data_IF_975656525976
#
_entry.id   IF_975656525976
#
_cell.length_a   1.000
_cell.length_b   1.000
_cell.length_c   1.000
_cell.angle_alpha   90.00
_cell.angle_beta   90.00
_cell.angle_gamma   90.00
#
_symmetry.space_group_name_H-M   'P 1'
#
loop_
_entity.id
_entity.type
_entity.pdbx_description
1 polymer ?
#
# COMPACT_ATOMS: atom_id res chain seq x y z
N UNK A 1 55.68 -67.57 9.70
CA UNK A 1 55.85 -66.47 9.51
C UNK A 1 55.07 -65.70 8.22
N UNK A 2 54.55 -64.55 8.49
CA UNK A 2 53.86 -64.09 7.36
C UNK A 2 52.27 -64.45 6.85
N UNK A 3 51.33 -63.86 6.24
CA UNK A 3 50.97 -62.39 6.53
C UNK A 3 49.67 -62.31 6.15
N UNK A 4 48.45 -62.39 7.55
CA UNK A 4 47.05 -61.54 7.27
C UNK A 4 46.99 -60.30 6.96
N UNK A 5 46.22 -59.98 5.61
CA UNK A 5 46.19 -58.59 5.46
C UNK A 5 45.10 -57.94 5.74
N UNK A 6 44.93 -56.79 6.56
CA UNK A 6 44.13 -56.02 7.13
C UNK A 6 43.25 -55.36 6.17
N UNK A 7 42.11 -55.26 5.92
CA UNK A 7 41.16 -55.20 5.18
C UNK A 7 41.19 -53.22 5.86
N UNK A 8 41.22 -52.13 5.27
CA UNK A 8 40.77 -51.17 5.44
C UNK A 8 38.84 -51.20 5.28
N UNK A 9 38.59 -50.59 6.58
CA UNK A 9 37.11 -50.14 5.83
C UNK A 9 36.70 -48.33 6.60
N UNK A 10 36.57 -48.09 5.03
CA UNK A 10 36.23 -46.24 5.03
C UNK A 10 35.20 -46.24 5.16
N UNK A 11 34.78 -45.54 6.59
CA UNK A 11 33.35 -44.96 7.09
C UNK A 11 33.58 -43.59 6.56
N UNK A 12 32.91 -43.00 5.00
CA UNK A 12 32.47 -42.19 5.03
C UNK A 12 31.21 -41.49 5.54
N UNK A 13 31.08 -40.84 6.75
CA UNK A 13 29.85 -40.40 7.21
C UNK A 13 29.96 -38.53 6.38
N UNK A 14 29.11 -38.88 5.26
CA UNK A 14 28.70 -37.82 4.57
C UNK A 14 27.80 -36.85 4.82
N UNK A 15 28.35 -35.60 5.93
CA UNK A 15 27.65 -34.64 6.34
C UNK A 15 26.98 -33.86 5.04
N UNK A 16 25.76 -34.25 4.45
CA UNK A 16 25.36 -33.71 3.56
C UNK A 16 24.70 -32.39 4.52
N UNK A 17 25.47 -31.19 4.46
CA UNK A 17 25.01 -29.96 5.10
C UNK A 17 24.03 -29.25 3.61
N UNK A 18 23.07 -29.32 3.84
CA UNK A 18 21.71 -28.66 2.66
C UNK A 18 22.31 -27.16 3.18
N UNK A 19 22.51 -26.43 2.15
CA UNK A 19 22.52 -25.08 2.39
C UNK A 19 21.57 -24.43 2.80
N UNK A 20 21.45 -23.55 3.71
CA UNK A 20 20.52 -23.32 4.61
C UNK A 20 19.59 -21.76 3.17
N UNK A 21 18.89 -22.44 3.00
CA UNK A 21 18.04 -21.06 2.21
C UNK A 21 17.78 -19.83 3.31
N UNK A 22 18.66 -18.93 2.57
CA UNK A 22 18.61 -17.85 3.40
C UNK A 22 17.39 -16.98 3.04
N UNK A 23 16.39 -17.46 4.00
CA UNK A 23 15.11 -16.36 3.35
C UNK A 23 15.32 -14.97 3.59
N UNK A 24 15.37 -14.42 2.55
CA UNK A 24 15.46 -12.93 2.37
C UNK A 24 14.24 -12.61 3.25
N UNK A 25 14.41 -12.32 4.37
CA UNK A 25 13.46 -11.45 5.22
C UNK A 25 13.56 -9.78 4.64
N UNK A 26 12.17 -9.81 4.63
CA UNK A 26 11.66 -8.47 4.18
C UNK A 26 11.87 -7.56 4.87
N UNK A 27 12.65 -6.14 4.29
CA UNK A 27 12.64 -4.87 5.43
C UNK A 27 11.84 -4.78 6.30
N UNK A 28 11.77 -4.31 7.05
CA UNK A 28 10.88 -3.41 8.43
C UNK A 28 9.83 -2.99 8.32
N UNK A 29 9.66 -2.27 6.86
CA UNK A 29 8.72 -1.22 6.49
C UNK A 29 7.88 -1.74 5.69
N UNK A 30 8.25 -3.30 5.14
CA UNK A 30 7.49 -4.02 4.18
C UNK A 30 6.26 -4.65 5.30
N UNK A 31 6.05 -4.48 6.76
CA UNK A 31 5.46 -5.36 6.95
C UNK A 31 4.14 -4.08 7.50
N UNK A 32 4.64 -2.85 7.61
CA UNK A 32 3.77 -1.46 7.57
C UNK A 32 2.92 -1.05 6.76
N UNK A 33 1.63 -0.07 6.96
CA UNK A 33 1.29 0.87 5.28
C UNK A 33 1.66 1.94 5.84
N UNK A 34 2.52 2.66 4.75
CA UNK A 34 2.53 2.05 3.29
C UNK A 34 3.88 1.06 3.18
N UNK A 35 3.19 -0.38 2.79
CA UNK A 35 4.15 -1.21 2.47
C UNK A 35 5.44 -0.99 1.52
N UNK A 36 6.22 -0.38 1.73
CA UNK A 36 7.12 0.97 1.03
C UNK A 36 7.97 1.92 2.01
N UNK A 37 9.33 1.89 1.37
CA UNK A 37 9.94 2.70 2.36
C UNK A 37 9.73 4.12 2.45
N UNK A 38 8.86 4.36 2.63
CA UNK A 38 7.98 6.15 2.77
C UNK A 38 8.44 7.07 4.00
N UNK A 39 8.27 8.14 3.61
CA UNK A 39 7.98 9.10 4.66
C UNK A 39 6.62 8.62 5.64
N UNK A 40 6.35 8.84 6.84
CA UNK A 40 4.97 8.55 7.20
C UNK A 40 4.65 9.94 8.18
N UNK A 41 5.35 11.03 7.79
CA UNK A 41 5.39 12.00 8.40
C UNK A 41 4.36 13.03 7.43
N UNK A 42 3.15 12.92 8.09
CA UNK A 42 1.91 13.98 7.14
C UNK A 42 2.27 15.21 6.69
N UNK A 43 3.40 16.04 7.69
CA UNK A 43 3.98 17.10 7.17
C UNK A 43 4.39 17.85 6.01
N UNK A 44 5.06 17.09 5.98
CA UNK A 44 5.32 16.10 3.95
C UNK A 44 5.02 16.05 3.25
N UNK A 45 3.43 16.01 3.07
CA UNK A 45 2.84 16.52 1.71
C UNK A 45 1.57 17.40 1.97
N UNK A 46 1.60 17.86 0.82
CA UNK A 46 0.18 19.14 0.25
C UNK A 46 -0.99 18.74 0.44
N UNK A 47 -1.02 17.28 0.04
CA UNK A 47 -2.49 16.57 -0.08
C UNK A 47 -2.94 15.97 1.12
N UNK A 48 -4.09 16.43 1.29
CA UNK A 48 -5.09 15.56 2.24
C UNK A 48 -6.64 15.29 1.72
N UNK A 49 -6.83 13.94 2.84
CA UNK A 49 -8.15 13.86 2.39
C UNK A 49 -8.87 14.29 3.37
N UNK A 50 -10.14 14.92 3.78
CA UNK A 50 -10.93 15.04 4.68
C UNK A 50 -11.51 13.66 5.43
N UNK A 51 -10.96 13.99 6.61
CA UNK A 51 -11.91 12.30 7.15
C UNK A 51 -13.61 12.80 7.52
N UNK A 52 -14.25 13.33 7.03
CA UNK A 52 -15.40 13.59 6.72
C UNK A 52 -15.84 13.07 5.49
N UNK A 53 -16.51 11.76 5.21
CA UNK A 53 -17.25 11.79 3.61
C UNK A 53 -18.97 11.34 3.67
N UNK A 54 -18.91 11.48 2.01
CA UNK A 54 -20.69 11.55 2.01
C UNK A 54 -20.97 9.90 1.65
N UNK A 55 -21.86 9.14 2.19
CA UNK A 55 -22.41 7.94 1.16
C UNK A 55 -23.64 8.07 0.75
N UNK A 56 -23.60 7.58 -0.42
CA UNK A 56 -25.14 7.34 -1.01
C UNK A 56 -25.05 6.26 -1.69
N UNK A 57 -26.46 5.59 -1.31
CA UNK A 57 -26.35 3.94 -1.62
C UNK A 57 -24.83 3.32 -1.28
N UNK A 58 -24.06 3.07 -2.90
CA UNK A 58 -23.24 2.13 -2.80
C UNK A 58 -22.04 3.25 -2.87
N UNK A 59 -21.84 4.47 -2.97
CA UNK A 59 -21.15 5.63 -3.14
C UNK A 59 -20.24 6.24 -1.83
N UNK A 60 -19.26 6.41 -1.78
CA UNK A 60 -18.42 6.95 -0.64
C UNK A 60 -17.76 7.97 -1.39
N UNK A 61 -18.08 9.28 -0.87
CA UNK A 61 -17.34 10.23 -1.44
C UNK A 61 -16.55 10.95 -0.82
N UNK A 62 -15.23 11.20 -0.80
CA UNK A 62 -14.37 12.02 -0.04
C UNK A 62 -13.67 13.31 -0.42
N UNK A 63 -13.78 13.95 -0.05
CA UNK A 63 -13.26 15.46 -0.59
C UNK A 63 -11.31 15.69 -0.44
N UNK A 64 -10.89 15.53 -1.61
CA UNK A 64 -9.38 16.30 -1.42
C UNK A 64 -9.13 17.74 -1.09
N UNK A 65 -8.09 17.97 -0.39
CA UNK A 65 -7.63 19.21 0.38
C UNK A 65 -6.01 19.44 -0.52
N UNK A 66 -5.77 20.64 -0.23
CA UNK A 66 -4.13 21.40 -0.65
C UNK A 66 -4.31 22.32 0.73
N UNK A 67 -3.08 21.73 1.27
CA UNK A 67 -2.70 22.63 2.12
C UNK A 67 -1.17 23.29 1.78
N UNK A 68 -0.85 24.62 3.03
CA UNK A 68 0.59 24.61 2.82
C UNK A 68 1.32 23.82 3.24
N UNK A 69 2.62 23.29 2.61
CA UNK A 69 3.49 22.26 3.02
C UNK A 69 3.90 22.49 4.55
N UNK A 70 4.15 22.15 5.42
CA UNK A 70 5.10 22.01 6.71
C UNK A 70 6.25 21.58 6.30
N UNK A 71 6.64 21.06 5.11
CA UNK A 71 8.40 20.82 5.24
C UNK A 71 8.53 21.24 3.99
N UNK A 72 9.16 22.82 3.55
CA UNK A 72 9.56 23.46 2.72
C UNK A 72 10.65 22.97 2.07
N UNK A 73 11.00 22.34 0.73
CA UNK A 73 12.05 21.59 0.17
C UNK A 73 12.14 20.37 -0.16
N UNK A 74 11.11 19.60 1.24
CA UNK A 74 11.06 18.18 0.40
C UNK A 74 10.08 17.89 -0.52
N UNK A 75 10.90 16.72 -1.45
CA UNK A 75 10.36 16.03 -2.93
C UNK A 75 8.75 16.23 -2.32
N UNK A 76 7.74 15.79 -1.47
CA UNK A 76 6.89 15.61 -1.60
C UNK A 76 6.14 16.81 -1.29
N UNK A 77 6.87 18.59 -1.51
CA UNK A 77 6.81 19.33 -1.03
C UNK A 77 6.66 20.51 -2.69
N UNK A 78 7.25 20.07 -3.34
CA UNK A 78 7.46 20.87 -4.56
C UNK A 78 6.44 21.13 -5.23
N UNK A 79 6.27 22.57 -6.26
CA UNK A 79 5.13 22.47 -7.57
C UNK A 79 4.83 22.00 -7.75
N UNK A 80 5.70 20.78 -8.38
CA UNK A 80 5.62 19.92 -9.57
C UNK A 80 4.68 18.50 -8.81
N UNK A 81 4.68 18.94 -7.74
CA UNK A 81 3.90 17.52 -6.69
C UNK A 81 2.24 17.16 -7.16
N UNK A 82 1.76 15.57 -7.72
CA UNK A 82 0.85 15.62 -7.80
C UNK A 82 0.24 14.46 -7.35
N UNK A 83 -1.14 14.79 -7.30
CA UNK A 83 -1.48 13.13 -6.19
C UNK A 83 -1.98 12.25 -7.87
N UNK A 84 -0.96 11.51 -8.38
CA UNK A 84 -1.51 10.32 -8.86
C UNK A 84 -1.99 9.29 -8.62
N UNK A 85 -2.16 8.84 -7.56
CA UNK A 85 -2.76 7.72 -7.11
C UNK A 85 -3.05 8.07 -5.59
N UNK A 86 -4.39 7.52 -4.92
CA UNK A 86 -4.12 7.13 -3.13
C UNK A 86 -3.93 5.30 -3.35
N UNK A 87 -3.69 4.97 -1.88
CA UNK A 87 -3.42 3.88 -1.65
C UNK A 87 -3.90 3.93 -0.17
N UNK A 88 -4.93 3.06 0.18
CA UNK A 88 -6.26 2.57 1.35
C UNK A 88 -5.37 0.87 1.82
N UNK A 89 -4.83 1.19 3.30
CA UNK A 89 -4.82 -0.10 4.43
C UNK A 89 -6.40 -0.40 3.87
N UNK A 90 -6.52 -1.91 3.58
CA UNK A 90 -7.70 -2.71 3.88
C UNK A 90 -7.65 -3.96 4.57
N UNK A 91 -9.01 -4.59 4.81
CA UNK A 91 -9.20 -5.81 4.88
C UNK A 91 -8.92 -6.74 4.26
N UNK A 92 -8.05 -7.78 4.57
CA UNK A 92 -7.82 -8.88 3.42
C UNK A 92 -8.75 -9.50 2.66
N UNK A 93 -10.22 -9.81 3.29
CA UNK A 93 -10.90 -9.89 2.98
C UNK A 93 -11.89 -9.25 1.68
N UNK A 94 -11.69 -8.02 1.82
CA UNK A 94 -12.09 -7.11 0.83
C UNK A 94 -11.85 -7.06 -0.55
N UNK A 95 -10.95 -8.08 -1.00
CA UNK A 95 -10.77 -8.58 -2.53
C UNK A 95 -12.13 -7.58 -3.03
N UNK A 96 -12.05 -7.23 -3.87
CA UNK A 96 -13.10 -7.17 -4.74
C UNK A 96 -13.86 -5.69 -4.35
N UNK A 97 -14.11 -5.22 -3.14
CA UNK A 97 -14.81 -4.53 -3.13
C UNK A 97 -15.26 -3.39 -2.70
N UNK A 98 -14.20 -2.71 -4.00
CA UNK A 98 -13.82 -0.98 -4.43
C UNK A 98 -14.15 -2.04 -6.04
N UNK A 99 -15.24 -1.79 -6.74
CA UNK A 99 -15.94 -1.80 -7.74
C UNK A 99 -15.33 -0.76 -9.10
N UNK A 100 -15.16 0.60 -8.47
CA UNK A 100 -15.19 1.79 -9.36
C UNK A 100 -14.58 2.73 -8.75
N UNK A 101 -13.98 4.09 -9.48
CA UNK A 101 -13.48 5.03 -8.79
C UNK A 101 -13.74 6.12 -9.38
N UNK A 102 -14.03 7.56 -9.07
CA UNK A 102 -14.20 8.56 -9.65
C UNK A 102 -14.15 9.72 -9.55
N UNK A 103 -13.29 10.85 -9.86
CA UNK A 103 -12.63 11.92 -9.68
C UNK A 103 -13.76 13.09 -10.22
N UNK A 104 -14.39 14.02 -9.56
CA UNK A 104 -15.36 14.94 -10.21
C UNK A 104 -16.43 14.42 -10.91
N UNK A 105 -17.21 13.02 -10.29
CA UNK A 105 -17.65 12.26 -11.12
C UNK A 105 -17.44 11.66 -12.37
N UNK A 106 -15.74 11.94 -12.85
CA UNK A 106 -15.58 11.04 -13.74
C UNK A 106 -14.75 9.62 -13.92
N UNK A 107 -15.56 8.45 -14.40
CA UNK A 107 -14.48 7.34 -13.86
C UNK A 107 -12.93 7.55 -14.05
N UNK A 108 -12.24 7.22 -13.35
CA UNK A 108 -10.57 6.71 -13.70
C UNK A 108 -10.06 5.00 -13.86
N UNK A 109 -9.05 5.40 -13.81
CA UNK A 109 -8.41 3.69 -13.94
C UNK A 109 -9.24 2.80 -12.57
N UNK A 110 -9.16 1.58 -13.26
CA UNK A 110 -9.49 0.35 -11.92
C UNK A 110 -8.67 0.38 -10.77
N UNK A 111 -9.51 0.44 -9.76
CA UNK A 111 -8.35 -0.29 -8.54
C UNK A 111 -7.83 -1.32 -8.67
N UNK A 112 -6.63 -1.32 -8.33
CA UNK A 112 -5.99 -2.43 -7.88
C UNK A 112 -5.31 -3.26 -6.45
N UNK A 113 -5.71 -4.16 -6.43
CA UNK A 113 -5.46 -4.45 -4.57
C UNK A 113 -4.62 -5.69 -4.80
N UNK A 114 -3.53 -5.64 -3.68
CA UNK A 114 -2.19 -6.40 -3.61
C UNK A 114 -2.03 -6.84 -1.95
N UNK A 115 -1.50 -8.13 -1.52
CA UNK A 115 -1.09 -8.32 -0.54
C UNK A 115 0.02 -7.88 0.10
N UNK A 116 0.40 -7.24 1.20
CA UNK A 116 1.64 -6.92 1.85
C UNK A 116 2.09 -7.82 2.54
N UNK A 117 3.02 -7.75 3.55
CA UNK A 117 3.77 -8.60 4.64
C UNK A 117 4.45 -9.53 4.14
N UNK A 118 5.13 -10.28 5.35
CA UNK A 118 5.86 -11.41 5.13
C UNK A 118 4.86 -13.10 5.05
N UNK A 119 3.70 -12.70 5.81
CA UNK A 119 2.80 -13.58 6.02
C UNK A 119 1.32 -13.31 5.20
N UNK A 120 1.55 -11.75 4.26
CA UNK A 120 0.27 -11.74 3.48
C UNK A 120 -0.93 -11.68 3.64
N UNK A 121 -0.94 -11.39 5.14
CA UNK A 121 -2.40 -11.00 5.96
C UNK A 121 -2.99 -9.57 5.84
N UNK A 122 -1.94 -8.70 5.08
CA UNK A 122 -2.53 -6.78 5.22
C UNK A 122 -2.85 -7.05 3.17
N UNK A 123 -4.20 -6.20 3.59
CA UNK A 123 -3.91 -5.39 2.09
C UNK A 123 -3.97 -4.14 2.08
N UNK A 124 -3.34 -4.07 1.03
CA UNK A 124 -3.68 -2.54 0.07
C UNK A 124 -4.60 -2.31 -0.97
N UNK A 125 -5.26 -1.08 -1.29
CA UNK A 125 -6.14 -0.91 -2.44
C UNK A 125 -5.48 0.58 -2.68
N UNK A 126 -5.24 0.59 -4.69
CA UNK A 126 -4.65 1.57 -5.16
C UNK A 126 -5.75 2.18 -6.08
N UNK A 127 -6.26 3.26 -5.81
CA UNK A 127 -6.74 4.04 -6.41
C UNK A 127 -5.84 4.77 -7.25
N UNK A 128 -5.79 4.29 -8.40
CA UNK A 128 -4.66 5.06 -9.78
C UNK A 128 -5.50 5.70 -10.41
N UNK A 129 -4.64 6.64 -11.27
CA UNK A 129 -5.36 7.80 -12.34
C UNK A 129 -6.22 8.74 -12.25
N UNK A 130 -5.46 8.97 -10.67
CA UNK A 130 -6.49 10.57 -10.50
C UNK A 130 -6.12 11.87 -10.75
N UNK A 131 -4.84 11.88 -11.67
CA UNK A 131 -4.36 12.65 -12.42
C UNK A 131 -4.56 14.60 -11.66
N UNK A 132 -4.78 14.77 -10.72
CA UNK A 132 -4.96 15.69 -9.53
C UNK A 132 -3.64 16.27 -9.44
N UNK A 133 -3.80 17.34 -9.07
CA UNK A 133 -2.29 18.24 -9.35
C UNK A 133 -2.49 19.55 -7.99
N UNK A 134 -1.48 20.40 -7.71
CA UNK A 134 -1.76 21.25 -6.77
C UNK A 134 -3.01 22.13 -6.95
N UNK A 135 -3.01 22.20 -8.47
CA UNK A 135 -4.32 23.04 -8.97
C UNK A 135 -5.80 22.87 -9.00
N UNK A 136 -5.75 21.37 -9.00
CA UNK A 136 -6.75 20.38 -9.30
C UNK A 136 -7.51 19.66 -8.28
N UNK A 137 -6.46 19.34 -7.41
CA UNK A 137 -6.57 18.84 -5.91
C UNK A 137 -7.73 19.37 -5.35
N UNK A 138 -7.70 20.62 -4.76
CA UNK A 138 -8.15 21.21 -3.93
C UNK A 138 -9.71 21.38 -4.06
N UNK A 139 -10.83 21.39 -2.91
CA UNK A 139 -12.32 20.66 -3.27
C UNK A 139 -12.56 19.41 -4.63
N UNK A 140 -11.42 18.60 -5.03
CA UNK A 140 -11.38 17.64 -5.92
C UNK A 140 -12.61 16.75 -4.79
N UNK A 141 -13.32 15.85 -5.11
CA UNK A 141 -14.53 15.28 -4.79
C UNK A 141 -14.32 13.56 -5.70
N UNK A 142 -13.63 12.71 -4.60
CA UNK A 142 -12.74 11.20 -5.24
C UNK A 142 -14.10 10.08 -4.79
N UNK A 143 -14.57 9.60 -5.40
CA UNK A 143 -15.61 8.62 -5.23
C UNK A 143 -15.39 7.02 -5.16
N UNK A 144 -15.50 6.52 -4.04
CA UNK A 144 -15.19 4.70 -4.35
C UNK A 144 -16.97 4.54 -4.34
N UNK A 145 -16.84 3.19 -5.06
CA UNK A 145 -18.59 2.27 -5.49
C UNK A 145 -17.72 1.34 -4.59
N UNK A 146 -18.49 0.93 -3.65
CA UNK A 146 -18.39 0.36 -2.87
C UNK A 146 -19.07 -1.78 -2.58
N UNK A 147 -18.92 -2.48 -2.57
CA UNK A 147 -19.43 -4.02 -2.64
C UNK A 147 -18.88 -4.99 -2.50
N UNK A 148 -19.61 -5.92 -3.05
CA UNK A 148 -18.74 -7.40 -2.46
C UNK A 148 -18.62 -7.57 -1.11
N UNK A 149 -17.88 -8.64 -0.50
CA UNK A 149 -17.82 -8.60 1.05
C UNK A 149 -17.68 -7.45 1.99
N UNK A 150 -17.38 -6.60 1.25
CA UNK A 150 -17.16 -5.26 1.99
C UNK A 150 -18.14 -3.63 1.94
N UNK A 151 -18.97 -3.92 1.84
CA UNK A 151 -20.16 -3.07 1.36
C UNK A 151 -19.99 -1.81 2.10
N UNK A 152 -19.24 -1.58 3.22
CA UNK A 152 -19.60 -0.24 4.28
C UNK A 152 -17.35 0.49 4.43
N UNK A 153 -17.79 1.50 4.50
CA UNK A 153 -16.32 1.72 5.63
C UNK A 153 -15.83 0.76 6.83
N UNK A 154 -16.88 0.73 7.50
CA UNK A 154 -16.43 0.31 8.95
C UNK A 154 -15.91 -1.39 8.57
N UNK A 155 -16.35 -2.11 7.21
CA UNK A 155 -15.62 -3.40 6.86
C UNK A 155 -14.36 -3.27 6.31
N UNK A 156 -14.58 -2.45 5.26
CA UNK A 156 -13.25 -2.30 4.84
C UNK A 156 -12.07 -1.91 5.30
N UNK A 157 -12.23 -1.04 6.20
CA UNK A 157 -10.78 -0.58 7.11
C UNK A 157 -10.61 -1.40 8.23
N UNK A 158 -9.30 -2.09 8.25
CA UNK A 158 -9.47 -2.78 9.45
C UNK A 158 -9.60 -2.48 11.01
N UNK A 159 -9.26 -1.10 10.63
CA UNK A 159 -8.97 -0.20 12.45
C UNK A 159 -10.58 0.00 12.58
N UNK A 160 -11.47 -0.54 11.80
CA UNK A 160 -13.06 -0.43 11.80
C UNK A 160 -13.53 0.82 12.45
N UNK A 161 -12.74 2.20 12.74
CA UNK A 161 -13.06 3.19 13.01
C UNK A 161 -13.99 4.39 11.89
N UNK A 162 -14.15 3.52 11.01
CA UNK A 162 -15.01 4.28 9.52
C UNK A 162 -14.32 4.94 8.57
N UNK A 163 -12.51 5.45 8.69
CA UNK A 163 -12.13 6.04 7.65
C UNK A 163 -10.39 5.10 7.61
N UNK A 164 -10.13 4.98 6.42
CA UNK A 164 -9.24 3.61 6.09
C UNK A 164 -7.60 4.59 6.39
N UNK A 165 -7.04 3.87 6.97
CA UNK A 165 -5.11 4.44 6.90
C UNK A 165 -4.92 4.61 4.87
N UNK A 166 -4.32 5.54 4.29
CA UNK A 166 -4.43 6.11 3.55
C UNK A 166 -2.81 6.62 3.09
N UNK A 167 -2.20 6.02 2.08
CA UNK A 167 -0.78 6.93 1.62
C UNK A 167 -1.54 7.66 0.51
N UNK A 168 -1.03 8.88 0.35
CA UNK A 168 -0.66 10.02 -1.32
C UNK A 168 0.26 9.74 -1.87
N UNK A 169 0.05 9.12 -3.26
CA UNK A 169 1.38 9.01 -4.19
C UNK A 169 1.28 9.61 -5.39
N UNK A 170 2.44 10.59 -5.39
CA UNK A 170 3.01 10.81 -6.72
C UNK A 170 3.48 10.12 -7.87
N UNK A 171 3.36 10.65 -9.13
CA UNK A 171 4.33 10.03 -10.35
C UNK A 171 5.13 10.17 -10.65
N UNK A 172 6.07 9.45 -11.41
CA UNK A 172 7.78 9.17 -10.91
C UNK A 172 8.10 7.47 -10.20
N UNK A 173 9.74 7.38 -10.33
CA UNK A 173 10.15 6.63 -9.53
C UNK A 173 9.87 6.36 -7.69
N UNK A 174 9.99 7.37 -7.38
CA UNK A 174 10.33 7.39 -5.75
C UNK A 174 9.39 7.99 -5.23
N UNK A 175 8.29 7.76 -4.83
CA UNK A 175 6.72 8.68 -4.97
C UNK A 175 6.31 8.37 -3.98
N UNK A 176 6.47 8.60 -2.72
CA UNK A 176 5.80 8.02 -1.96
C UNK A 176 5.59 9.24 -0.89
N UNK A 177 4.48 9.89 -1.06
CA UNK A 177 4.19 11.23 0.24
C UNK A 177 3.22 11.33 0.53
N UNK A 178 3.52 10.93 1.55
CA UNK A 178 2.13 10.51 2.88
C UNK A 178 0.99 10.80 2.71
#
# INVERSE_FOLDING_TARGET
>A
MRSARALLAFLVAGCMAWPAVAQRQLPAWAETFPPYGCTRDPDQSRFRLDASYTVSGRKVCMTSRVIPCGKPGSRCCEEFTDMAKIELNVNVSCKFAITGVTVNGRPVLTPTWDLYGTAKDKAVYKLTGLNLNLTTADDAVICMTLGGTCPTMQQLCPEANGFCSYAVVQSGVCNCCP
#
